data_IF_631531900201
#
_entry.id   IF_631531900201
#
_cell.length_a   1.000
_cell.length_b   1.000
_cell.length_c   1.000
_cell.angle_alpha   90.00
_cell.angle_beta   90.00
_cell.angle_gamma   90.00
#
_symmetry.space_group_name_H-M   'P 1'
#
loop_
_entity.id
_entity.type
_entity.pdbx_description
1 polymer ?
#
# COMPACT_ATOMS: atom_id res chain seq x y z
N UNK A 1 -35.29 37.20 67.61
CA UNK A 1 -34.13 37.82 66.64
C UNK A 1 -33.60 37.29 65.94
N UNK A 2 -33.14 36.79 65.21
CA UNK A 2 -32.43 35.64 64.60
C UNK A 2 -32.56 35.94 62.99
N UNK A 3 -31.38 36.10 62.06
CA UNK A 3 -31.53 36.42 60.73
C UNK A 3 -31.59 34.98 59.63
N UNK A 4 -32.22 35.60 58.66
CA UNK A 4 -32.34 35.23 57.40
C UNK A 4 -31.41 36.02 56.41
N UNK A 5 -30.62 34.78 56.19
CA UNK A 5 -29.59 34.81 55.25
C UNK A 5 -29.75 34.10 53.86
N UNK A 6 -29.53 35.69 52.70
CA UNK A 6 -29.80 35.16 51.24
C UNK A 6 -28.57 34.65 51.04
N UNK A 7 -28.30 34.11 50.18
CA UNK A 7 -27.22 33.11 49.04
C UNK A 7 -27.39 34.06 47.54
N UNK A 8 -26.33 34.96 47.64
CA UNK A 8 -26.33 35.47 46.34
C UNK A 8 -25.33 34.31 45.50
N UNK A 9 -26.32 33.83 44.87
CA UNK A 9 -26.22 32.48 43.00
C UNK A 9 -25.35 33.33 42.20
N UNK A 10 -23.74 33.39 42.43
CA UNK A 10 -23.16 33.81 40.91
C UNK A 10 -23.42 33.33 39.96
N UNK A 11 -24.15 33.63 38.70
CA UNK A 11 -24.02 32.94 37.78
C UNK A 11 -22.95 33.43 37.03
N UNK A 12 -22.29 31.97 37.22
CA UNK A 12 -20.84 32.24 36.16
C UNK A 12 -21.28 31.63 34.82
N UNK A 13 -21.29 32.75 33.94
CA UNK A 13 -21.54 32.14 32.20
C UNK A 13 -19.88 31.86 31.71
N UNK A 14 -19.96 30.83 31.41
CA UNK A 14 -18.73 30.05 31.00
C UNK A 14 -19.15 30.76 29.80
N UNK A 15 -18.46 31.54 29.15
CA UNK A 15 -18.02 31.69 27.98
C UNK A 15 -17.03 30.88 27.31
N UNK A 16 -17.52 29.62 26.42
CA UNK A 16 -16.54 28.45 25.85
C UNK A 16 -16.03 29.05 24.57
N UNK A 17 -14.83 29.78 24.81
CA UNK A 17 -14.29 29.81 23.79
C UNK A 17 -14.17 29.34 22.60
N UNK A 18 -14.94 29.13 21.71
CA UNK A 18 -14.50 28.69 20.29
C UNK A 18 -13.53 28.97 20.08
N UNK A 19 -12.22 28.26 20.08
CA UNK A 19 -11.21 28.00 19.19
C UNK A 19 -11.20 27.45 17.90
N UNK A 20 -11.10 28.44 17.14
CA UNK A 20 -10.85 28.32 16.03
C UNK A 20 -10.60 26.95 15.13
N UNK A 21 -11.23 25.65 15.39
CA UNK A 21 -10.99 24.13 14.83
C UNK A 21 -9.97 24.05 14.34
N UNK A 22 -8.93 24.01 14.01
CA UNK A 22 -7.84 23.54 13.82
C UNK A 22 -8.17 22.45 12.73
N UNK A 23 -8.39 22.17 11.80
CA UNK A 23 -8.52 21.58 10.39
C UNK A 23 -7.26 21.20 10.19
N UNK A 24 -7.47 19.66 10.92
CA UNK A 24 -5.72 18.87 10.57
C UNK A 24 -5.79 18.80 9.03
N UNK A 25 -4.66 18.66 8.61
CA UNK A 25 -3.89 18.51 7.40
C UNK A 25 -4.11 17.27 7.12
N UNK A 26 -4.68 16.68 6.35
CA UNK A 26 -4.76 15.43 6.30
C UNK A 26 -4.09 15.29 4.00
N UNK A 27 -3.10 13.74 4.26
CA UNK A 27 -2.93 13.75 2.94
C UNK A 27 -4.09 12.54 2.18
N UNK A 28 -4.12 12.88 0.77
CA UNK A 28 -5.02 12.04 0.15
C UNK A 28 -4.04 12.26 -1.08
N UNK A 29 -4.04 10.76 -2.07
CA UNK A 29 -3.75 10.81 -3.57
C UNK A 29 -4.60 11.30 -4.92
N UNK A 30 -3.90 12.15 -5.34
CA UNK A 30 -4.80 13.19 -6.68
C UNK A 30 -4.43 12.64 -7.24
N UNK A 31 -4.83 13.47 -8.89
CA UNK A 31 -4.69 13.15 -10.46
C UNK A 31 -4.97 12.07 -10.78
N UNK A 32 -3.81 11.96 -11.94
CA UNK A 32 -4.28 10.55 -13.11
C UNK A 32 -3.27 9.57 -12.73
N UNK A 33 -3.69 8.13 -12.93
CA UNK A 33 -2.84 7.06 -12.86
C UNK A 33 -1.69 7.05 -13.38
N UNK A 34 -0.45 7.03 -13.13
CA UNK A 34 0.80 6.72 -13.82
C UNK A 34 1.90 4.74 -13.75
N UNK A 35 2.22 4.53 -14.41
CA UNK A 35 2.67 3.63 -14.20
C UNK A 35 4.63 3.91 -14.46
N UNK A 36 5.31 3.06 -13.26
CA UNK A 36 6.43 2.70 -13.34
C UNK A 36 7.08 1.90 -14.66
N UNK A 37 8.46 1.97 -14.68
CA UNK A 37 8.83 0.98 -15.54
C UNK A 37 8.97 -0.26 -14.76
N UNK A 38 9.39 -1.53 -15.65
CA UNK A 38 8.94 -2.86 -15.50
C UNK A 38 10.01 -3.47 -14.48
N UNK A 39 9.85 -4.14 -13.45
CA UNK A 39 11.44 -4.91 -13.05
C UNK A 39 10.14 -6.32 -13.20
N UNK A 40 11.51 -6.89 -13.92
CA UNK A 40 10.99 -8.10 -14.33
C UNK A 40 10.75 -8.35 -16.21
N UNK A 41 10.27 -9.80 -16.28
CA UNK A 41 10.03 -10.07 -17.81
C UNK A 41 8.66 -9.59 -18.32
N UNK A 42 8.44 -9.44 -19.29
CA UNK A 42 6.92 -9.17 -19.93
C UNK A 42 6.64 -9.96 -20.99
N UNK A 43 6.57 -10.89 -21.07
CA UNK A 43 6.10 -12.67 -21.25
C UNK A 43 4.61 -12.26 -22.40
N UNK A 44 4.19 -12.01 -22.31
CA UNK A 44 2.53 -11.23 -22.87
C UNK A 44 1.57 -11.08 -22.17
N UNK A 45 1.07 -11.18 -21.08
CA UNK A 45 -0.10 -11.08 -20.34
C UNK A 45 0.18 -9.89 -19.42
N UNK A 46 -0.67 -9.58 -18.84
CA UNK A 46 -1.05 -8.52 -18.25
C UNK A 46 -2.23 -8.11 -17.25
N UNK A 47 -1.99 -8.25 -15.58
CA UNK A 47 -3.33 -8.17 -14.98
C UNK A 47 -3.29 -6.66 -13.54
N UNK A 48 -3.88 -6.01 -13.62
CA UNK A 48 -3.90 -5.08 -12.90
C UNK A 48 -4.50 -5.35 -11.36
N UNK A 49 -3.99 -4.75 -10.34
CA UNK A 49 -4.25 -4.81 -8.78
C UNK A 49 -4.24 -3.08 -8.17
N UNK A 50 -5.13 -2.69 -8.12
CA UNK A 50 -5.61 -1.21 -7.58
C UNK A 50 -5.65 -1.40 -6.34
N UNK A 51 -5.04 -0.84 -5.42
CA UNK A 51 -5.86 -0.59 -4.00
C UNK A 51 -6.93 -0.40 -3.55
N UNK A 52 -8.15 -1.05 -3.37
CA UNK A 52 -9.48 -0.65 -3.07
C UNK A 52 -9.96 -0.54 -2.02
N UNK A 53 -10.50 0.18 -1.76
CA UNK A 53 -11.62 0.05 -0.21
C UNK A 53 -12.70 -1.46 -0.45
N UNK A 54 -12.17 -2.49 -0.10
CA UNK A 54 -13.19 -3.87 -0.23
C UNK A 54 -14.50 -3.60 0.47
N UNK A 55 -13.96 -2.68 1.99
CA UNK A 55 -15.08 -2.12 3.08
C UNK A 55 -15.26 -0.89 3.02
N UNK A 56 -16.30 -0.40 3.15
CA UNK A 56 -16.76 0.96 3.55
C UNK A 56 -16.44 1.10 5.10
N UNK A 57 -15.01 1.92 5.75
CA UNK A 57 -15.22 2.24 7.30
C UNK A 57 -16.55 2.42 8.09
N UNK A 58 -16.81 1.23 9.32
CA UNK A 58 -17.36 1.86 9.75
C UNK A 58 -17.86 3.03 10.16
N UNK A 59 -16.98 4.14 10.08
CA UNK A 59 -16.81 5.60 10.15
C UNK A 59 -17.49 6.34 8.86
N UNK A 60 -17.94 5.64 7.83
CA UNK A 60 -18.62 6.41 6.51
C UNK A 60 -17.70 7.24 5.67
N UNK A 61 -16.40 7.49 6.09
CA UNK A 61 -15.58 8.31 5.31
C UNK A 61 -14.37 7.72 4.42
N UNK A 62 -14.01 6.76 4.29
CA UNK A 62 -12.69 6.39 3.28
C UNK A 62 -12.99 6.71 1.95
N UNK A 63 -12.82 7.79 1.40
CA UNK A 63 -12.45 8.02 0.25
C UNK A 63 -11.00 7.33 -0.41
N UNK A 64 -11.46 6.82 -1.43
CA UNK A 64 -10.24 5.60 -2.26
C UNK A 64 -8.85 6.88 -2.12
N UNK A 65 -9.00 7.84 -2.27
CA UNK A 65 -8.15 9.02 -2.32
C UNK A 65 -7.09 8.74 -0.94
N UNK A 66 -7.74 8.16 0.27
CA UNK A 66 -6.83 8.10 1.42
C UNK A 66 -5.79 6.46 1.69
N UNK A 67 -5.80 5.83 0.37
CA UNK A 67 -5.32 4.72 0.74
C UNK A 67 -4.29 4.15 0.21
N UNK A 68 -3.16 4.01 0.57
CA UNK A 68 -1.99 3.53 -0.48
C UNK A 68 -1.68 1.86 -0.56
N UNK A 69 -0.82 1.67 -1.12
CA UNK A 69 0.06 0.63 -1.36
C UNK A 69 0.48 0.18 -0.12
N UNK A 70 1.09 -0.82 0.81
CA UNK A 70 1.32 -0.35 2.13
C UNK A 70 2.33 -1.60 2.05
N UNK A 71 1.92 -2.54 1.10
CA UNK A 71 3.13 -4.29 0.93
C UNK A 71 2.09 -5.18 0.32
N UNK A 72 3.10 -6.18 0.15
CA UNK A 72 2.55 -7.05 -1.12
C UNK A 72 2.58 -8.97 -0.33
N UNK A 73 1.65 -9.37 -0.65
CA UNK A 73 1.45 -11.06 -0.78
C UNK A 73 1.42 -11.76 -1.62
N UNK A 74 2.37 -12.90 -1.58
CA UNK A 74 2.98 -13.88 -2.72
C UNK A 74 2.42 -15.03 -2.21
N UNK A 75 2.00 -16.28 -2.79
CA UNK A 75 2.08 -17.44 -2.72
C UNK A 75 2.61 -18.01 -4.38
N UNK A 76 2.83 -19.07 -3.66
CA UNK A 76 3.55 -20.14 -4.57
C UNK A 76 3.03 -21.78 -4.51
N UNK A 77 2.95 -22.41 -5.76
CA UNK A 77 2.83 -23.93 -5.41
C UNK A 77 3.45 -24.85 -6.53
N UNK A 78 4.15 -25.69 -6.58
CA UNK A 78 4.83 -26.34 -7.07
C UNK A 78 6.12 -25.91 -7.78
N UNK A 79 7.15 -24.86 -7.27
CA UNK A 79 7.73 -23.62 -8.10
C UNK A 79 7.26 -23.26 -9.07
N UNK A 80 5.77 -22.46 -9.15
CA UNK A 80 4.99 -21.39 -9.74
C UNK A 80 4.38 -20.34 -8.92
N UNK A 81 4.90 -19.16 -9.02
CA UNK A 81 4.03 -18.10 -8.49
C UNK A 81 2.52 -17.83 -8.99
N UNK A 82 1.55 -18.14 -8.27
CA UNK A 82 0.70 -18.10 -8.55
C UNK A 82 -0.92 -17.95 -7.83
N UNK A 83 -0.23 -16.57 -7.19
CA UNK A 83 -1.06 -15.84 -6.48
C UNK A 83 0.14 -14.36 -6.11
N UNK A 84 -0.41 -13.31 -6.25
CA UNK A 84 -0.37 -12.24 -5.65
C UNK A 84 -1.34 -10.92 -5.15
N UNK A 85 -0.90 -10.86 -4.08
CA UNK A 85 -2.11 -9.62 -3.35
C UNK A 85 -1.40 -8.28 -2.84
N UNK A 86 -2.19 -7.10 -2.81
CA UNK A 86 -1.67 -5.81 -2.24
C UNK A 86 -2.45 -5.69 -0.88
N UNK A 87 -1.47 -4.89 0.03
CA UNK A 87 -1.53 -4.91 1.04
C UNK A 87 -1.91 -3.14 1.04
N UNK A 88 -3.16 -2.66 2.34
CA UNK A 88 -3.57 -1.31 1.98
C UNK A 88 -2.70 -0.48 3.88
N UNK A 89 -2.65 0.50 3.40
CA UNK A 89 -2.04 1.43 4.41
C UNK A 89 -3.03 3.16 4.06
N UNK A 90 -3.08 3.46 5.42
CA UNK A 90 -3.62 4.65 6.01
C UNK A 90 -2.70 6.09 5.50
N UNK A 91 -2.53 6.81 4.18
CA UNK A 91 -1.54 7.98 4.30
C UNK A 91 -1.90 8.84 5.93
N UNK A 92 -2.83 8.75 6.44
CA UNK A 92 -3.04 9.50 7.55
C UNK A 92 -2.99 8.98 9.30
N UNK A 93 -2.18 8.14 8.89
CA UNK A 93 -1.68 7.05 9.99
C UNK A 93 -2.64 6.40 10.76
N UNK A 94 -3.89 5.93 10.37
CA UNK A 94 -5.01 5.61 11.08
C UNK A 94 -4.79 4.60 11.45
N UNK A 95 -4.47 3.55 10.20
CA UNK A 95 -4.29 2.16 10.25
C UNK A 95 -3.19 1.71 9.15
N UNK A 96 -2.34 0.53 10.05
CA UNK A 96 -1.37 -0.48 9.55
C UNK A 96 -1.31 -1.13 7.92
N UNK A 97 -0.88 -1.17 7.86
CA UNK A 97 -0.87 -2.20 6.05
C UNK A 97 -2.04 -3.31 6.96
N UNK A 98 -2.96 -3.89 6.64
CA UNK A 98 -3.79 -4.37 6.74
C UNK A 98 -4.53 -5.47 5.55
N UNK A 99 -5.20 -6.27 5.85
CA UNK A 99 -6.19 -7.59 4.91
C UNK A 99 -5.58 -7.12 3.34
N UNK A 100 -5.41 -8.39 2.81
CA UNK A 100 -5.52 -8.39 1.52
C UNK A 100 -6.34 -7.58 0.66
N UNK A 101 -6.19 -6.54 -0.02
CA UNK A 101 -7.19 -5.59 -0.24
C UNK A 101 -7.71 -5.85 -1.70
N UNK A 102 -7.01 -6.55 -2.44
CA UNK A 102 -7.25 -6.92 -3.95
C UNK A 102 -5.98 -8.20 -4.22
N UNK A 103 -6.64 -8.95 -5.07
CA UNK A 103 -5.38 -10.25 -5.31
C UNK A 103 -5.33 -11.22 -6.92
N UNK A 104 -4.32 -11.32 -7.78
CA UNK A 104 -4.48 -12.13 -8.82
C UNK A 104 -4.85 -13.37 -8.56
N UNK A 105 -5.11 -14.73 -9.20
CA UNK A 105 -5.33 -15.47 -8.44
C UNK A 105 -5.02 -16.71 -9.83
N UNK A 106 -4.35 -17.69 -10.02
CA UNK A 106 -4.03 -18.09 -11.40
C UNK A 106 -3.32 -19.71 -11.19
N UNK A 107 -4.01 -20.29 -11.75
CA UNK A 107 -3.55 -21.99 -11.74
C UNK A 107 -2.07 -22.14 -11.40
N UNK A 108 -1.56 -22.57 -10.44
CA UNK A 108 -2.11 -24.19 -9.60
C UNK A 108 -3.01 -23.39 -7.93
N UNK A 109 -2.93 -22.14 -7.75
CA UNK A 109 -3.79 -21.61 -6.73
C UNK A 109 -4.90 -21.29 -7.00
N UNK A 110 -5.45 -21.89 -7.77
CA UNK A 110 -7.35 -21.90 -8.12
C UNK A 110 -7.85 -23.17 -6.63
N UNK A 111 -7.31 -23.32 -5.71
CA UNK A 111 -7.56 -24.17 -5.02
C UNK A 111 -7.14 -24.15 -3.54
N UNK A 112 -8.39 -23.83 -2.36
CA UNK A 112 -8.14 -23.64 -0.68
C UNK A 112 -6.56 -23.76 -0.53
N UNK A 113 -6.09 -24.78 -0.71
CA UNK A 113 -5.02 -25.49 -0.46
C UNK A 113 -3.39 -24.31 -0.97
N UNK A 114 -3.18 -23.61 0.46
CA UNK A 114 -2.19 -22.87 0.00
C UNK A 114 -0.84 -23.03 0.43
N UNK A 115 0.27 -23.08 -0.17
CA UNK A 115 1.70 -23.67 0.49
C UNK A 115 2.63 -22.12 -0.11
N UNK A 116 3.67 -22.44 0.95
CA UNK A 116 4.52 -21.47 0.89
C UNK A 116 4.25 -19.59 0.42
N UNK A 117 3.87 -19.15 1.99
CA UNK A 117 3.33 -17.32 1.90
C UNK A 117 4.73 -16.95 2.05
N UNK A 118 4.80 -15.84 1.36
CA UNK A 118 5.62 -14.55 1.28
C UNK A 118 4.87 -13.55 1.60
N UNK A 119 4.88 -12.53 2.26
CA UNK A 119 4.55 -11.23 2.77
C UNK A 119 5.80 -10.23 2.99
N UNK A 120 5.39 -9.07 2.47
CA UNK A 120 6.69 -8.00 2.32
C UNK A 120 5.88 -6.51 2.75
N UNK A 121 6.07 -6.19 3.79
CA UNK A 121 5.08 -4.74 4.35
C UNK A 121 5.61 -3.62 5.19
N UNK A 122 5.26 -2.70 5.42
CA UNK A 122 6.16 -1.61 6.05
C UNK A 122 4.71 -1.44 7.33
N UNK A 123 5.29 -1.80 8.65
CA UNK A 123 4.96 -2.01 10.07
C UNK A 123 4.01 -0.54 10.49
N UNK A 124 5.00 0.60 9.77
CA UNK A 124 4.31 2.27 10.27
C UNK A 124 3.64 2.70 9.49
N UNK A 125 2.05 3.15 9.82
CA UNK A 125 1.18 3.72 9.42
C UNK A 125 1.05 4.99 8.35
N UNK A 126 2.46 5.08 8.23
CA UNK A 126 2.84 6.34 7.60
C UNK A 126 4.04 6.16 6.53
N UNK A 127 4.13 5.04 6.20
CA UNK A 127 5.07 3.98 5.59
C UNK A 127 4.59 3.28 4.22
N UNK A 128 4.90 4.23 3.07
CA UNK A 128 3.89 3.64 2.33
C UNK A 128 4.76 2.64 0.83
N UNK A 129 4.55 2.44 -0.22
CA UNK A 129 5.46 2.00 -1.18
C UNK A 129 5.91 2.91 -2.18
N UNK A 130 7.03 3.03 -2.57
CA UNK A 130 7.12 3.96 -3.27
C UNK A 130 8.00 3.42 -4.53
N UNK A 131 9.01 2.15 -4.68
CA UNK A 131 9.71 1.32 -5.25
C UNK A 131 9.58 -0.13 -5.35
N UNK A 132 9.78 -0.56 -6.34
CA UNK A 132 10.12 -1.91 -6.26
C UNK A 132 10.76 -2.70 -7.19
N UNK A 133 11.22 -4.33 -6.72
CA UNK A 133 13.09 -4.57 -7.25
C UNK A 133 11.99 -6.30 -7.54
N UNK A 134 11.93 -6.92 -8.51
CA UNK A 134 11.28 -8.76 -8.50
C UNK A 134 12.98 -9.53 -9.10
N UNK A 135 12.48 -9.89 -8.07
CA UNK A 135 14.06 -11.22 -8.65
C UNK A 135 12.84 -12.66 -9.35
N UNK A 136 13.79 -12.98 -10.96
CA UNK A 136 13.32 -14.04 -11.11
C UNK A 136 14.20 -15.64 -11.37
N UNK A 137 13.65 -16.15 -12.04
CA UNK A 137 14.47 -17.61 -12.46
C UNK A 137 15.43 -16.75 -13.53
N UNK A 138 16.18 -17.53 -14.10
CA UNK A 138 17.33 -16.96 -15.06
C UNK A 138 17.13 -18.27 -16.27
N UNK A 139 15.67 -17.96 -16.60
CA UNK A 139 14.88 -18.50 -17.74
C UNK A 139 14.79 -17.98 -19.12
N UNK A 140 14.17 -18.94 -20.59
CA UNK A 140 13.91 -17.79 -21.54
C UNK A 140 13.19 -16.89 -20.63
N UNK A 141 12.54 -15.74 -21.78
CA UNK A 141 12.06 -14.70 -21.32
C UNK A 141 10.10 -15.18 -21.00
N UNK A 142 9.71 -16.39 -21.91
CA UNK A 142 8.43 -16.98 -21.45
C UNK A 142 8.54 -18.14 -20.56
N UNK A 143 9.33 -18.22 -19.39
CA UNK A 143 9.21 -19.04 -18.56
C UNK A 143 10.11 -18.69 -17.54
N UNK A 144 10.37 -16.71 -17.47
CA UNK A 144 10.68 -16.43 -16.23
C UNK A 144 9.33 -16.70 -15.14
N UNK A 145 9.82 -16.43 -13.82
CA UNK A 145 9.03 -16.55 -13.01
C UNK A 145 9.77 -16.06 -11.57
N UNK A 146 8.79 -14.83 -11.01
CA UNK A 146 9.24 -14.34 -9.90
C UNK A 146 9.43 -15.24 -8.36
N UNK A 147 10.29 -15.21 -7.78
CA UNK A 147 11.03 -15.73 -7.10
C UNK A 147 11.24 -14.77 -5.77
N UNK A 148 11.35 -14.22 -5.85
CA UNK A 148 11.51 -12.28 -4.92
C UNK A 148 11.18 -11.48 -5.24
N UNK A 149 10.62 -10.66 -4.36
CA UNK A 149 10.62 -9.19 -3.94
C UNK A 149 11.31 -8.75 -2.61
N UNK A 150 11.70 -7.21 -3.35
CA UNK A 150 11.71 -5.98 -2.38
C UNK A 150 11.11 -4.73 -2.80
N UNK A 151 10.89 -4.41 -1.67
CA UNK A 151 10.09 -3.30 -1.91
C UNK A 151 11.05 -1.94 -0.92
N UNK A 152 10.48 -0.84 -1.20
CA UNK A 152 11.06 0.36 -0.58
C UNK A 152 9.63 1.35 -0.16
N UNK A 153 10.10 1.75 1.28
CA UNK A 153 9.05 2.52 1.96
C UNK A 153 9.54 4.13 1.35
N UNK A 154 8.42 5.27 1.28
CA UNK A 154 8.62 6.79 1.68
C UNK A 154 7.65 6.81 2.64
N UNK A 155 8.04 8.18 3.39
CA UNK A 155 7.52 8.09 4.85
C UNK A 155 5.90 9.62 4.55
N UNK A 156 5.18 9.84 4.13
CA UNK A 156 4.15 10.44 3.80
C UNK A 156 4.01 11.51 4.87
N UNK A 157 4.36 12.50 4.70
CA UNK A 157 3.69 13.85 5.71
C UNK A 157 2.11 13.91 6.16
N UNK A 158 1.47 14.48 6.91
CA UNK A 158 0.25 14.78 6.94
C UNK A 158 -0.26 16.39 5.70
N UNK A 159 0.64 16.83 5.48
CA UNK A 159 0.21 17.67 4.48
C UNK A 159 0.74 16.99 3.17
N UNK A 160 1.01 15.40 2.81
CA UNK A 160 1.05 14.87 1.49
C UNK A 160 2.65 14.76 1.16
N UNK A 161 3.62 15.63 1.85
CA UNK A 161 5.59 15.60 1.68
C UNK A 161 5.79 14.61 1.48
N UNK A 162 6.67 13.99 1.11
CA UNK A 162 7.01 12.90 1.38
C UNK A 162 8.57 12.60 1.46
N UNK A 163 8.55 12.19 2.53
CA UNK A 163 10.19 12.22 2.91
C UNK A 163 11.28 10.88 2.99
N UNK A 164 12.20 10.87 2.38
CA UNK A 164 13.00 9.69 2.06
C UNK A 164 12.77 8.39 3.25
N UNK A 165 12.79 7.27 3.43
CA UNK A 165 12.92 6.38 4.35
C UNK A 165 14.25 5.65 4.18
N UNK A 166 15.05 5.41 4.35
CA UNK A 166 15.78 4.20 4.47
C UNK A 166 15.29 2.59 4.82
N UNK A 167 14.01 2.64 4.43
CA UNK A 167 13.28 1.20 4.96
C UNK A 167 13.16 0.32 3.45
N UNK A 168 13.39 -0.55 4.03
CA UNK A 168 13.06 -2.02 2.73
C UNK A 168 12.16 -3.28 3.53
N UNK A 169 11.84 -3.90 2.63
CA UNK A 169 11.72 -5.47 3.00
C UNK A 169 11.46 -6.24 1.46
N UNK A 170 11.77 -7.59 1.97
CA UNK A 170 12.14 -8.23 1.06
C UNK A 170 12.21 -9.90 1.19
N UNK A 171 11.31 -10.58 0.21
CA UNK A 171 11.89 -12.03 0.44
C UNK A 171 12.18 -12.43 -0.71
N UNK A 172 12.77 -13.59 -0.26
CA UNK A 172 13.78 -14.74 -1.09
C UNK A 172 12.98 -16.17 -1.20
N UNK A 173 12.85 -16.69 -2.27
CA UNK A 173 12.41 -17.72 -2.58
C UNK A 173 13.98 -18.76 -3.20
N UNK A 174 13.83 -20.13 -3.19
CA UNK A 174 14.86 -21.26 -4.30
C UNK A 174 14.39 -20.38 -5.90
N UNK A 175 15.54 -20.81 -6.42
CA UNK A 175 15.58 -20.09 -7.92
C UNK A 175 15.40 -18.63 -8.34
N UNK A 176 15.53 -17.80 -7.23
CA UNK A 176 15.79 -16.16 -7.51
C UNK A 176 17.33 -16.74 -8.16
N UNK A 177 17.64 -15.84 -9.16
CA UNK A 177 18.62 -15.98 -9.89
C UNK A 177 19.17 -14.74 -10.01
N UNK A 178 17.94 -14.10 -10.68
CA UNK A 178 18.35 -12.54 -11.31
C UNK A 178 17.56 -11.52 -10.41
N UNK A 179 18.09 -10.15 -10.09
CA UNK A 179 17.81 -9.25 -9.56
C UNK A 179 16.98 -8.59 -10.61
N UNK A 180 15.87 -7.85 -10.83
CA UNK A 180 16.03 -6.88 -11.89
C UNK A 180 16.40 -5.24 -11.64
N UNK A 181 16.30 -4.58 -12.77
CA UNK A 181 16.27 -3.04 -12.11
C UNK A 181 15.44 -2.83 -11.33
N UNK A 182 15.79 -1.85 -9.75
CA UNK A 182 14.91 -1.29 -8.72
C UNK A 182 13.84 -0.25 -9.55
N UNK A 183 12.36 -0.12 -9.73
CA UNK A 183 11.61 0.61 -10.54
C UNK A 183 11.22 1.45 -9.75
N UNK A 184 10.97 2.89 -9.75
CA UNK A 184 10.27 3.74 -8.43
C UNK A 184 8.85 4.32 -9.29
N UNK A 185 7.98 4.55 -8.23
CA UNK A 185 7.22 5.87 -8.72
C UNK A 185 7.77 6.99 -9.36
N UNK A 186 7.49 8.20 -10.31
CA UNK A 186 7.46 8.82 -9.87
C UNK A 186 7.84 10.10 -9.15
N UNK A 187 8.78 11.49 -9.06
CA UNK A 187 8.66 12.15 -7.84
C UNK A 187 7.73 12.83 -7.59
N UNK A 188 7.30 12.90 -6.54
CA UNK A 188 5.97 13.19 -5.76
C UNK A 188 4.73 12.51 -5.82
N UNK A 189 5.11 11.07 -6.24
CA UNK A 189 4.49 9.95 -6.15
C UNK A 189 4.56 8.89 -5.68
N UNK A 190 3.42 8.04 -5.11
CA UNK A 190 3.28 6.61 -4.35
C UNK A 190 2.10 5.75 -4.91
N UNK A 191 2.74 4.75 -4.39
CA UNK A 191 2.19 3.36 -5.24
C UNK A 191 0.70 3.53 -4.97
N UNK A 192 -0.21 3.10 -5.06
CA UNK A 192 -1.24 2.75 -5.30
C UNK A 192 -2.17 1.35 -5.46
N UNK A 193 -1.06 0.79 -5.81
CA UNK A 193 -1.21 -0.44 -6.63
C UNK A 193 -0.26 -1.08 -7.67
N UNK A 194 -0.39 -1.80 -8.16
CA UNK A 194 0.56 -3.42 -9.21
C UNK A 194 0.15 -3.02 -10.50
N UNK A 195 1.03 -3.46 -12.02
CA UNK A 195 0.41 -3.97 -12.63
C UNK A 195 1.47 -5.29 -13.01
N UNK A 196 0.67 -6.37 -12.87
CA UNK A 196 1.14 -7.81 -12.76
C UNK A 196 1.41 -8.24 -14.18
N UNK A 197 2.58 -8.82 -14.86
CA UNK A 197 3.38 -9.16 -15.73
C UNK A 197 3.09 -10.87 -15.66
N UNK A 198 2.91 -11.41 -16.49
CA UNK A 198 2.43 -13.23 -16.56
C UNK A 198 3.10 -13.77 -17.72
N UNK A 199 3.22 -14.83 -17.67
CA UNK A 199 3.56 -15.91 -19.16
C UNK A 199 2.97 -17.46 -18.57
N UNK A 200 3.41 -18.64 -19.74
CA UNK A 200 3.18 -19.62 -19.70
C UNK A 200 3.85 -20.00 -17.84
N UNK A 201 5.00 -19.88 -17.31
CA UNK A 201 5.32 -19.59 -16.04
C UNK A 201 5.01 -19.08 -15.18
N UNK A 202 3.77 -18.35 -15.22
CA UNK A 202 3.28 -17.48 -13.71
C UNK A 202 3.30 -16.54 -13.76
N UNK A 203 3.79 -15.96 -12.82
CA UNK A 203 4.30 -13.96 -12.89
C UNK A 203 5.28 -13.90 -13.24
N UNK A 204 5.61 -13.00 -14.01
CA UNK A 204 7.42 -12.85 -14.38
C UNK A 204 7.52 -11.63 -14.05
N UNK A 205 7.05 -10.45 -13.54
CA UNK A 205 7.48 -8.98 -13.71
C UNK A 205 6.47 -7.93 -13.30
N UNK A 206 6.50 -6.82 -12.55
CA UNK A 206 5.51 -5.85 -11.93
C UNK A 206 6.48 -4.02 -12.00
N UNK A 207 4.88 -3.92 -12.37
CA UNK A 207 5.14 -2.45 -12.58
C UNK A 207 4.23 -1.96 -11.31
N UNK A 208 4.52 -0.50 -10.86
CA UNK A 208 3.71 0.10 -9.53
C UNK A 208 2.67 1.38 -10.33
N UNK A 209 1.71 1.06 -9.73
CA UNK A 209 0.28 2.26 -10.23
C UNK A 209 0.54 3.35 -9.34
N UNK A 210 0.93 4.54 -9.85
CA UNK A 210 1.24 5.59 -9.30
C UNK A 210 0.54 6.85 -8.92
N UNK A 211 0.46 7.35 -8.12
CA UNK A 211 -0.60 8.83 -8.04
C UNK A 211 0.10 9.64 -7.29
N UNK A 212 -0.08 11.20 -7.99
CA UNK A 212 0.30 11.87 -6.90
C UNK A 212 -0.21 12.15 -5.45
N UNK A 213 0.29 12.60 -4.43
CA UNK A 213 0.17 13.17 -3.30
C UNK A 213 0.36 14.61 -2.96
N UNK A 214 -1.21 15.07 -1.89
CA UNK A 214 -0.88 15.88 -2.17
C UNK A 214 -2.09 16.68 -0.53
N UNK A 215 -2.05 17.39 0.17
CA UNK A 215 -2.95 18.21 1.10
C UNK A 215 -4.33 17.92 0.82
N UNK A 216 -5.58 17.85 1.62
CA UNK A 216 -6.82 17.57 1.15
C UNK A 216 -7.29 18.70 1.22
#
# INVERSE_FOLDING_TARGET
MTHWGRANVIMLTLLAGLTPGHAWAEAKVIGSVSTSELSGSAPGGKSTLDVKTIVPDPYGTTSEDQWALGGLVFYERSDEACYIGTLRTSLNGRHTAESTSNNITRSPCTDKIVHDKQTIKFDKADHVVQAIQVCTTDKKKKDDKIKGAEIWAVRVGPDGTLHEASLSDKFRRPNCERWHNKVSCPSNQIAIGIEATWGDGGFAGMRLRCKAVAEK
#
